data_IF_346603345964
#
_entry.id   IF_346603345964
#
_cell.length_a   1.000
_cell.length_b   1.000
_cell.length_c   1.000
_cell.angle_alpha   90.00
_cell.angle_beta   90.00
_cell.angle_gamma   90.00
#
_symmetry.space_group_name_H-M   'P 1'
#
loop_
_entity.id
_entity.type
_entity.pdbx_description
1 polymer ?
#
# COMPACT_ATOMS: atom_id res chain seq x y z
N UNK A 1 17.59 -1.90 14.09
CA UNK A 1 16.28 -1.59 14.77
C UNK A 1 15.36 -0.25 14.64
N UNK A 2 14.77 -0.11 14.41
CA UNK A 2 13.36 0.45 13.63
C UNK A 2 12.84 1.22 15.12
N UNK A 3 12.89 2.26 15.67
CA UNK A 3 11.71 3.34 16.30
C UNK A 3 9.92 3.19 15.97
N UNK A 4 9.14 2.53 16.42
CA UNK A 4 8.01 2.30 16.44
C UNK A 4 6.73 3.23 17.12
N UNK A 5 6.79 4.35 16.52
CA UNK A 5 5.45 5.07 17.41
C UNK A 5 4.08 4.48 16.39
N UNK A 6 3.08 3.60 17.33
CA UNK A 6 2.00 3.42 17.33
C UNK A 6 1.19 4.74 17.36
N UNK A 7 0.14 5.19 15.95
CA UNK A 7 -0.60 6.35 16.46
C UNK A 7 -1.97 5.46 16.36
N UNK A 8 -2.41 5.94 17.06
CA UNK A 8 -4.15 5.72 17.14
C UNK A 8 -4.88 6.05 16.50
N UNK A 9 -6.18 5.48 16.75
CA UNK A 9 -7.26 5.40 15.43
C UNK A 9 -8.67 6.45 16.20
N UNK A 10 -9.25 6.74 15.60
CA UNK A 10 -10.45 7.31 15.53
C UNK A 10 -11.97 6.67 15.64
N UNK A 11 -12.86 6.69 16.24
CA UNK A 11 -14.08 5.68 16.56
C UNK A 11 -14.10 5.09 14.97
N UNK A 12 -14.08 5.48 13.77
CA UNK A 12 -14.36 5.11 12.25
C UNK A 12 -13.44 4.61 12.03
N UNK A 13 -11.95 3.82 12.73
CA UNK A 13 -10.80 3.20 12.53
C UNK A 13 -10.12 4.01 11.51
N UNK A 14 -9.97 5.41 10.99
CA UNK A 14 -8.44 5.86 10.58
C UNK A 14 -7.68 6.30 11.10
N UNK A 15 -6.65 6.94 11.47
CA UNK A 15 -5.59 7.20 11.56
C UNK A 15 -6.44 8.67 12.68
N UNK A 16 -5.80 8.95 13.52
CA UNK A 16 -5.98 9.82 14.54
C UNK A 16 -4.90 10.96 13.80
N UNK A 17 -5.69 11.94 13.06
CA UNK A 17 -4.60 12.91 12.66
C UNK A 17 -4.23 13.90 13.38
N UNK A 18 -4.58 14.31 15.07
CA UNK A 18 -4.00 15.15 15.48
C UNK A 18 -2.80 14.49 16.68
N UNK A 19 -3.08 13.34 16.59
CA UNK A 19 -2.16 12.48 16.92
C UNK A 19 -0.60 12.47 16.03
N UNK A 20 -1.05 11.75 14.69
CA UNK A 20 -0.02 12.01 13.76
C UNK A 20 0.58 13.19 13.69
N UNK A 21 -0.06 14.65 13.63
CA UNK A 21 0.70 15.42 13.47
C UNK A 21 1.69 15.59 15.20
N UNK A 22 1.07 14.91 15.87
CA UNK A 22 2.37 15.71 16.98
C UNK A 22 3.28 14.81 17.03
N UNK A 23 3.36 13.39 15.97
CA UNK A 23 4.70 12.53 16.38
C UNK A 23 5.63 12.83 15.44
N UNK A 24 4.88 13.22 13.81
CA UNK A 24 5.34 13.94 13.08
C UNK A 24 6.31 14.98 13.54
N UNK A 25 5.59 16.32 14.66
CA UNK A 25 7.04 17.55 14.91
C UNK A 25 7.70 16.88 15.92
N UNK A 26 7.48 15.82 16.76
CA UNK A 26 8.73 15.62 17.34
C UNK A 26 9.55 14.72 16.94
N UNK A 27 9.26 13.53 15.62
CA UNK A 27 10.55 13.21 14.95
C UNK A 27 10.69 14.03 13.80
N UNK A 28 10.64 14.77 13.53
CA UNK A 28 10.66 15.82 12.03
C UNK A 28 12.30 15.85 11.91
N UNK A 29 12.92 16.27 12.84
CA UNK A 29 14.88 15.70 12.18
C UNK A 29 15.30 14.06 12.09
N UNK A 30 14.37 13.21 12.06
CA UNK A 30 14.66 11.96 11.56
C UNK A 30 13.92 11.76 9.93
N UNK A 31 14.53 10.58 9.57
CA UNK A 31 14.10 9.89 8.49
C UNK A 31 12.57 9.00 8.98
N UNK A 32 11.65 9.17 8.18
CA UNK A 32 9.92 9.03 8.86
C UNK A 32 9.89 7.73 7.63
N UNK A 33 9.18 6.68 8.19
CA UNK A 33 8.45 5.65 7.17
C UNK A 33 6.84 5.78 7.74
N UNK A 34 6.07 5.89 6.95
CA UNK A 34 4.86 6.30 7.35
C UNK A 34 3.87 4.86 6.62
N UNK A 35 3.66 4.17 7.56
CA UNK A 35 2.34 2.78 7.21
C UNK A 35 1.04 3.56 7.42
N UNK A 36 0.46 3.25 6.37
CA UNK A 36 -1.11 4.16 6.13
C UNK A 36 -1.80 2.84 5.58
N UNK A 37 -3.00 2.52 6.58
CA UNK A 37 -4.18 2.00 5.92
C UNK A 37 -4.91 2.80 5.17
N UNK A 38 -5.11 1.47 3.99
CA UNK A 38 -5.97 1.61 2.95
C UNK A 38 -7.32 0.09 3.08
N UNK A 39 -8.18 0.52 4.00
CA UNK A 39 -9.08 -0.41 4.41
C UNK A 39 -8.66 -1.71 5.17
N UNK A 40 -9.24 -1.12 6.66
CA UNK A 40 -8.79 -1.78 7.79
C UNK A 40 -9.49 -3.20 7.91
N UNK A 41 -8.72 -4.38 8.71
CA UNK A 41 -9.83 -5.15 8.25
C UNK A 41 -11.24 -5.92 8.99
N UNK A 42 -11.18 -4.59 10.19
CA UNK A 42 -12.35 -5.01 10.75
C UNK A 42 -13.40 -3.68 10.68
N UNK A 43 -13.09 -2.61 10.31
CA UNK A 43 -13.83 -1.33 9.78
C UNK A 43 -13.97 -1.05 8.34
N UNK A 44 -12.80 -1.10 7.73
CA UNK A 44 -12.83 -1.22 6.10
C UNK A 44 -12.40 0.55 6.28
N UNK A 45 -12.09 1.13 7.18
CA UNK A 45 -10.98 2.73 7.12
C UNK A 45 -10.39 2.65 6.36
N UNK A 46 -10.31 3.50 5.73
CA UNK A 46 -9.30 4.33 4.91
C UNK A 46 -8.87 5.40 5.63
N UNK A 47 -7.35 5.10 5.74
CA UNK A 47 -6.93 6.64 6.01
C UNK A 47 -6.77 7.75 4.73
N UNK A 48 -6.76 9.03 5.13
CA UNK A 48 -6.63 9.74 3.99
C UNK A 48 -5.39 10.31 3.92
N UNK A 49 -4.97 9.98 2.78
CA UNK A 49 -3.50 10.31 2.00
C UNK A 49 -3.11 11.89 1.90
N UNK A 50 -4.33 12.82 1.57
CA UNK A 50 -4.60 13.91 1.19
C UNK A 50 -3.67 15.21 2.70
N UNK A 51 -5.13 14.64 3.79
CA UNK A 51 -4.82 15.27 5.01
C UNK A 51 -3.03 14.34 5.80
N UNK A 52 -2.54 13.43 5.56
CA UNK A 52 -1.39 13.37 5.97
C UNK A 52 -0.38 13.80 5.19
N UNK A 53 -0.31 14.12 3.20
CA UNK A 53 0.68 14.68 3.05
C UNK A 53 0.58 16.05 3.49
N UNK A 54 -0.46 16.79 3.80
CA UNK A 54 -0.76 18.34 4.05
C UNK A 54 -0.02 18.22 5.17
N UNK A 55 -0.11 17.34 6.67
CA UNK A 55 0.33 17.15 7.85
C UNK A 55 1.75 17.49 7.77
N UNK A 56 2.60 16.29 6.23
CA UNK A 56 3.88 16.60 6.56
C UNK A 56 4.62 17.69 5.78
N UNK A 57 3.39 18.22 4.87
CA UNK A 57 4.04 20.03 4.45
C UNK A 57 3.80 21.00 5.11
N UNK A 58 2.75 21.06 5.90
CA UNK A 58 2.72 22.22 7.33
C UNK A 58 3.68 22.25 7.81
N UNK A 59 4.33 20.96 8.39
CA UNK A 59 6.19 20.67 9.22
C UNK A 59 7.01 20.87 8.53
N UNK A 60 7.55 21.50 6.89
CA UNK A 60 8.11 21.60 6.63
C UNK A 60 9.20 20.67 6.10
N UNK A 61 8.57 18.77 6.39
CA UNK A 61 9.34 17.59 6.14
C UNK A 61 9.75 17.56 4.76
N UNK A 62 10.67 17.34 4.37
CA UNK A 62 11.12 17.84 2.85
C UNK A 62 11.19 15.90 2.31
N UNK A 63 11.08 15.57 1.11
CA UNK A 63 10.33 14.35 0.42
C UNK A 63 11.87 13.10 0.51
N UNK A 64 12.88 14.04 0.82
CA UNK A 64 13.86 12.89 0.91
C UNK A 64 14.35 12.51 2.44
N UNK A 65 13.26 12.89 3.35
CA UNK A 65 13.01 12.54 4.64
C UNK A 65 11.85 12.02 4.98
N UNK A 66 11.04 11.14 4.32
CA UNK A 66 9.89 10.34 4.71
C UNK A 66 9.48 9.46 3.64
N UNK A 67 9.29 8.30 3.74
CA UNK A 67 8.41 7.19 2.75
C UNK A 67 7.08 6.45 3.23
N UNK A 68 6.32 6.62 2.13
CA UNK A 68 4.99 6.25 2.52
C UNK A 68 4.66 5.00 1.93
N UNK A 69 4.08 3.82 2.90
CA UNK A 69 3.56 2.77 2.41
C UNK A 69 2.08 2.67 2.45
N UNK A 70 1.17 2.06 1.61
CA UNK A 70 0.00 2.10 1.69
C UNK A 70 0.12 0.54 1.40
N UNK A 71 -0.52 0.03 3.04
CA UNK A 71 -1.02 -0.94 3.01
C UNK A 71 -2.34 -1.43 2.78
N UNK A 72 -2.46 -1.40 1.35
CA UNK A 72 -3.65 -1.91 0.38
C UNK A 72 -4.12 -3.27 0.15
N UNK A 73 -3.66 -3.97 1.07
CA UNK A 73 -3.87 -6.12 1.18
C UNK A 73 -5.23 -6.20 0.50
N UNK A 74 -6.06 -5.42 1.34
CA UNK A 74 -7.42 -5.85 1.00
C UNK A 74 -8.22 -5.03 0.01
N UNK A 75 -8.54 -3.55 -0.05
CA UNK A 75 -8.67 -2.75 -0.72
C UNK A 75 -8.33 -2.17 -1.55
N UNK A 76 -7.07 -2.25 -1.98
CA UNK A 76 -6.37 -1.51 -3.47
C UNK A 76 -6.86 -1.39 -4.29
N UNK A 77 -7.42 -3.15 -4.78
CA UNK A 77 -7.97 -3.35 -6.12
C UNK A 77 -9.44 -2.65 -6.00
N UNK A 78 -10.17 -2.36 -4.89
CA UNK A 78 -11.63 -1.74 -5.25
C UNK A 78 -11.47 -0.36 -5.07
N UNK A 79 -10.70 0.64 -4.67
CA UNK A 79 -10.41 1.66 -4.44
C UNK A 79 -11.34 2.53 -5.80
N UNK A 80 -10.73 1.85 -6.88
CA UNK A 80 -11.05 2.30 -8.43
C UNK A 80 -12.64 2.46 -8.71
N UNK A 81 -13.13 1.89 -7.87
CA UNK A 81 -14.34 1.35 -8.17
C UNK A 81 -15.13 2.14 -7.39
N UNK A 82 -14.93 2.81 -6.06
CA UNK A 82 -15.69 3.49 -4.92
C UNK A 82 -15.90 4.76 -5.43
N UNK A 83 -16.75 5.06 -4.95
CA UNK A 83 -17.05 6.87 -5.22
C UNK A 83 -17.11 7.70 -3.91
N UNK A 84 -16.56 8.36 -3.92
CA UNK A 84 -16.32 9.59 -2.43
C UNK A 84 -15.54 8.94 -1.30
N UNK A 85 -14.94 8.06 -1.85
CA UNK A 85 -13.45 7.95 -1.02
C UNK A 85 -12.32 8.24 -1.30
N UNK A 86 -11.15 8.53 0.08
CA UNK A 86 -9.84 8.72 -0.52
C UNK A 86 -9.15 8.07 -1.96
N UNK A 87 -8.17 8.67 -2.80
CA UNK A 87 -8.11 7.82 -4.17
C UNK A 87 -6.69 7.59 -3.24
N UNK A 88 -6.36 6.41 -4.08
CA UNK A 88 -5.14 6.02 -4.37
C UNK A 88 -4.57 6.03 -5.54
N UNK A 89 -3.46 7.01 -5.22
CA UNK A 89 -2.42 7.23 -6.76
C UNK A 89 -1.56 7.48 -6.12
N UNK A 90 -0.13 7.05 -7.40
CA UNK A 90 1.40 7.65 -7.22
C UNK A 90 1.14 8.93 -7.90
N UNK A 91 0.17 10.08 -7.99
CA UNK A 91 0.44 11.36 -8.17
C UNK A 91 0.77 11.99 -6.87
N UNK A 92 0.25 11.58 -5.59
CA UNK A 92 0.67 11.58 -4.33
C UNK A 92 2.57 10.87 -4.02
N UNK A 93 2.50 11.58 -3.00
CA UNK A 93 4.18 11.26 -2.59
C UNK A 93 4.28 10.06 -1.83
N UNK A 94 3.24 8.82 -2.18
CA UNK A 94 3.13 7.77 -1.83
C UNK A 94 4.37 7.00 -2.55
N UNK A 95 5.35 5.77 -2.04
CA UNK A 95 6.34 4.97 -2.23
C UNK A 95 6.26 3.97 -2.80
N UNK A 96 5.22 3.20 -1.86
CA UNK A 96 4.89 2.07 -2.23
C UNK A 96 3.44 1.52 -1.92
N UNK A 97 2.45 0.48 -2.46
CA UNK A 97 1.55 -0.34 -1.76
C UNK A 97 1.50 -1.47 -1.77
N UNK A 98 1.36 -2.43 -0.67
CA UNK A 98 0.80 -3.52 -0.83
C UNK A 98 -0.72 -4.27 -0.96
N UNK A 99 -0.73 -5.11 -2.06
CA UNK A 99 -1.40 -5.73 -2.35
C UNK A 99 -1.99 -7.43 -1.94
N UNK A 100 -3.04 -7.75 -1.72
CA UNK A 100 -2.99 -9.33 -1.50
C UNK A 100 -3.76 -9.99 -2.60
N UNK A 101 -3.47 -10.51 -3.86
CA UNK A 101 -4.07 -11.68 -4.81
C UNK A 101 -5.01 -12.55 -4.28
N UNK A 102 -5.02 -12.89 -3.30
CA UNK A 102 -5.70 -14.19 -2.56
C UNK A 102 -7.19 -13.73 -1.94
N UNK A 103 -6.97 -12.05 -1.76
CA UNK A 103 -8.12 -11.69 -1.33
C UNK A 103 -8.97 -11.23 -2.17
N UNK A 104 -9.18 -9.51 -2.70
CA UNK A 104 -10.31 -9.71 -3.62
C UNK A 104 -10.04 -10.20 -5.02
N UNK A 105 -8.91 -9.84 -5.64
CA UNK A 105 -8.71 -10.95 -6.84
C UNK A 105 -9.47 -12.52 -6.87
N UNK A 106 -8.88 -12.97 -5.63
CA UNK A 106 -9.27 -14.20 -5.45
C UNK A 106 -8.31 -15.66 -6.05
N UNK A 107 -7.11 -14.99 -5.90
CA UNK A 107 -6.39 -15.86 -6.19
C UNK A 107 -6.18 -17.35 -5.02
N UNK A 108 -6.10 -18.81 -5.76
CA UNK A 108 -6.19 -20.15 -5.26
C UNK A 108 -5.49 -19.91 -3.98
N UNK A 109 -4.17 -18.99 -4.21
CA UNK A 109 -2.91 -19.30 -3.11
C UNK A 109 -3.01 -17.94 -2.83
N UNK A 110 -2.23 -17.72 -1.48
CA UNK A 110 -1.58 -17.13 -1.27
C UNK A 110 -0.49 -16.16 -1.64
N UNK A 111 -0.54 -14.74 -2.48
CA UNK A 111 0.12 -13.85 -2.63
C UNK A 111 0.05 -12.52 -1.89
N UNK A 112 1.34 -12.24 -2.28
CA UNK A 112 1.70 -10.34 -1.49
C UNK A 112 2.41 -10.20 -3.13
N UNK A 113 1.58 -8.43 -3.92
CA UNK A 113 2.28 -7.68 -4.48
C UNK A 113 2.87 -6.29 -3.92
N UNK A 114 4.00 -5.94 -4.17
CA UNK A 114 4.16 -4.65 -4.12
C UNK A 114 4.35 -4.36 -5.41
N UNK A 115 3.26 -3.17 -5.50
CA UNK A 115 3.43 -1.63 -6.22
C UNK A 115 4.66 -0.40 -5.63
N UNK A 116 5.43 -0.39 -6.54
CA UNK A 116 6.77 0.51 -5.97
C UNK A 116 7.31 1.54 -7.06
N UNK A 117 8.28 2.61 -6.56
CA UNK A 117 8.61 3.40 -7.92
C UNK A 117 9.45 2.25 -7.90
N UNK A 118 9.97 2.91 -8.90
CA UNK A 118 11.46 1.88 -9.67
C UNK A 118 12.86 2.60 -9.04
N UNK A 119 12.82 3.99 -8.77
CA UNK A 119 13.85 4.76 -8.14
C UNK A 119 14.20 3.88 -6.49
N UNK A 120 13.17 3.44 -6.09
CA UNK A 120 13.38 2.34 -4.70
C UNK A 120 13.48 1.25 -5.10
N UNK A 121 13.46 0.58 -5.70
CA UNK A 121 14.05 -1.02 -6.47
C UNK A 121 15.47 -0.78 -6.83
N UNK A 122 15.56 0.15 -7.57
CA UNK A 122 17.09 -0.06 -8.15
C UNK A 122 18.64 0.18 -6.83
N UNK A 123 17.87 0.34 -6.01
CA UNK A 123 18.59 0.48 -4.40
C UNK A 123 18.66 -0.42 -3.75
N UNK A 124 18.40 -0.92 -4.38
CA UNK A 124 17.80 -2.64 -3.71
C UNK A 124 18.20 -3.75 -4.29
N UNK A 125 18.79 -3.71 -5.71
CA UNK A 125 18.98 -4.69 -6.80
C UNK A 125 20.29 -5.67 -6.69
N UNK A 126 20.24 -6.58 -6.29
CA UNK A 126 21.14 -8.01 -6.04
C UNK A 126 21.53 -8.67 -7.23
N UNK A 127 22.37 -8.60 -8.27
CA UNK A 127 22.25 -9.42 -9.12
C UNK A 127 22.98 -10.91 -8.52
N UNK A 128 22.27 -11.34 -9.15
CA UNK A 128 22.07 -13.21 -9.21
C UNK A 128 22.84 -14.02 -10.29
N UNK A 129 24.20 -13.97 -10.14
CA UNK A 129 25.14 -14.47 -11.38
C UNK A 129 24.58 -15.92 -12.14
N UNK A 130 23.81 -16.71 -11.32
CA UNK A 130 23.88 -17.95 -11.32
C UNK A 130 22.06 -17.70 -12.54
N UNK A 131 21.43 -16.73 -12.35
CA UNK A 131 20.38 -16.50 -12.56
C UNK A 131 20.61 -15.62 -13.75
N UNK A 132 21.31 -14.91 -13.92
CA UNK A 132 22.00 -13.59 -15.06
C UNK A 132 20.45 -12.85 -14.61
N UNK A 133 19.60 -12.55 -13.79
CA UNK A 133 18.97 -11.43 -13.35
C UNK A 133 18.95 -10.77 -11.86
N UNK A 134 18.20 -9.92 -11.71
CA UNK A 134 17.99 -8.76 -10.88
C UNK A 134 17.24 -8.98 -10.05
N UNK A 135 17.40 -9.32 -8.62
CA UNK A 135 16.43 -9.75 -7.75
C UNK A 135 16.39 -8.19 -6.27
N UNK A 136 15.35 -8.19 -6.13
CA UNK A 136 15.10 -6.68 -5.52
C UNK A 136 14.13 -7.24 -4.06
N UNK A 137 14.24 -8.55 -3.96
CA UNK A 137 13.42 -9.01 -2.68
C UNK A 137 14.22 -10.06 -1.46
N UNK A 138 13.84 -9.70 -0.24
CA UNK A 138 13.95 -10.33 0.69
C UNK A 138 14.32 -11.95 0.36
N UNK A 139 13.14 -12.67 0.12
CA UNK A 139 13.02 -13.92 0.31
C UNK A 139 13.65 -14.38 -1.45
N UNK A 140 13.96 -15.56 -1.12
CA UNK A 140 14.80 -16.15 -2.04
C UNK A 140 13.81 -16.78 -3.09
N UNK A 141 13.51 -18.54 -2.85
CA UNK A 141 13.17 -18.94 -3.84
C UNK A 141 10.99 -18.14 -3.48
N UNK A 142 10.57 -18.28 -4.56
CA UNK A 142 9.09 -17.99 -4.49
C UNK A 142 8.69 -19.01 -5.22
N UNK A 143 6.95 -19.28 -5.15
CA UNK A 143 6.21 -19.49 -5.59
C UNK A 143 5.97 -19.16 -7.22
N UNK A 144 6.43 -20.07 -7.86
CA UNK A 144 6.19 -19.47 -9.77
C UNK A 144 4.52 -19.50 -10.28
N UNK A 145 4.03 -20.61 -9.22
CA UNK A 145 2.63 -20.40 -10.02
C UNK A 145 1.69 -19.78 -9.29
N UNK A 146 2.36 -18.86 -8.24
CA UNK A 146 1.48 -17.68 -7.81
C UNK A 146 0.76 -16.78 -8.86
N UNK A 147 2.66 -16.04 -9.49
CA UNK A 147 2.41 -14.81 -10.28
C UNK A 147 1.60 -15.67 -12.34
N UNK A 148 1.10 -16.74 -12.03
CA UNK A 148 0.48 -17.59 -13.30
C UNK A 148 -0.97 -17.16 -12.79
N UNK A 149 -1.31 -17.78 -11.52
CA UNK A 149 -2.54 -17.20 -10.91
C UNK A 149 -3.54 -15.67 -10.85
N UNK A 150 -2.05 -15.09 -10.35
CA UNK A 150 -2.14 -13.83 -10.36
C UNK A 150 -2.56 -13.20 -12.57
N UNK A 151 -1.79 -12.66 -12.83
CA UNK A 151 -1.90 -13.09 -14.10
C UNK A 151 -3.24 -13.54 -14.91
N UNK A 152 -3.41 -14.88 -14.50
CA UNK A 152 -5.08 -15.45 -15.41
C UNK A 152 -6.02 -14.78 -14.76
N UNK A 153 -6.23 -14.65 -12.95
CA UNK A 153 -7.05 -13.55 -12.36
C UNK A 153 -7.77 -12.26 -12.95
N UNK A 154 -6.36 -11.66 -13.42
CA UNK A 154 -6.37 -10.08 -14.04
C UNK A 154 -6.91 -10.45 -15.63
N UNK A 155 -6.42 -11.37 -16.14
CA UNK A 155 -6.77 -10.99 -17.84
C UNK A 155 -8.41 -11.99 -17.49
N UNK A 156 -8.46 -12.60 -16.53
CA UNK A 156 -9.84 -13.22 -16.75
C UNK A 156 -11.32 -11.85 -16.53
N UNK A 157 -10.30 -11.26 -15.16
CA UNK A 157 -12.13 -10.80 -15.05
C UNK A 157 -11.41 -9.19 -15.64
N UNK A 158 -10.63 -8.38 -16.04
CA UNK A 158 -10.39 -7.02 -16.33
C UNK A 158 -10.65 -6.08 -15.65
N UNK A 159 -10.79 -5.18 -16.32
CA UNK A 159 -11.52 -4.00 -15.69
C UNK A 159 -12.81 -3.77 -15.14
N UNK A 160 -13.39 -4.36 -16.15
CA UNK A 160 -15.18 -4.76 -16.15
C UNK A 160 -15.86 -5.21 -15.14
N UNK A 161 -14.93 -6.71 -15.10
CA UNK A 161 -15.36 -7.91 -14.09
C UNK A 161 -14.86 -7.92 -12.49
N UNK A 162 -13.69 -7.24 -12.42
CA UNK A 162 -13.59 -6.53 -11.31
C UNK A 162 -13.95 -5.21 -10.69
N UNK A 163 -14.45 -4.01 -11.59
CA UNK A 163 -15.42 -3.55 -11.26
C UNK A 163 -17.37 -4.02 -10.82
N UNK A 164 -17.80 -4.99 -11.52
CA UNK A 164 -18.31 -5.93 -11.28
C UNK A 164 -18.47 -6.41 -9.59
N UNK A 165 -17.38 -7.47 -9.97
CA UNK A 165 -17.31 -7.76 -8.66
C UNK A 165 -17.21 -6.80 -6.71
N UNK A 166 -16.51 -5.87 -7.26
CA UNK A 166 -16.83 -4.53 -6.11
C UNK A 166 -17.66 -4.39 -5.73
N UNK A 167 -18.64 -3.51 -7.10
CA UNK A 167 -20.07 -3.33 -6.71
C UNK A 167 -20.62 -4.35 -5.83
N UNK A 168 -20.62 -5.90 -6.71
CA UNK A 168 -21.59 -6.60 -5.75
C UNK A 168 -21.92 -7.30 -4.58
N UNK A 169 -20.02 -6.78 -4.06
CA UNK A 169 -19.57 -6.99 -2.62
C UNK A 169 -20.17 -5.21 -2.01
N UNK A 170 -20.12 -4.63 -2.44
CA UNK A 170 -20.84 -3.08 -1.35
C UNK A 170 -22.32 -3.61 -1.74
N UNK A 171 -22.99 -3.65 -2.17
CA UNK A 171 -24.59 -4.21 -2.32
C UNK A 171 -25.07 -5.54 -1.39
N UNK A 172 -23.98 -5.75 -0.81
CA UNK A 172 -24.74 -7.16 0.01
C UNK A 172 -24.65 -6.46 1.81
#
# INVERSE_FOLDING_TARGET
NLDVNVINSDVMGEIDYDHFQKEIIKNKKRNIIININIGTTVKGAIDNIEKIVEIIKQNNIVREKFYIHCDGALFALMIPFIENIPQLSFEYPIDSISVSGHKMLGCPMPCGVIVTRKENINRLENRIDYLNSLDTTIMGSRNGQTSLYLWYGLRKKGYEGLQKDVLDSIDK
#
